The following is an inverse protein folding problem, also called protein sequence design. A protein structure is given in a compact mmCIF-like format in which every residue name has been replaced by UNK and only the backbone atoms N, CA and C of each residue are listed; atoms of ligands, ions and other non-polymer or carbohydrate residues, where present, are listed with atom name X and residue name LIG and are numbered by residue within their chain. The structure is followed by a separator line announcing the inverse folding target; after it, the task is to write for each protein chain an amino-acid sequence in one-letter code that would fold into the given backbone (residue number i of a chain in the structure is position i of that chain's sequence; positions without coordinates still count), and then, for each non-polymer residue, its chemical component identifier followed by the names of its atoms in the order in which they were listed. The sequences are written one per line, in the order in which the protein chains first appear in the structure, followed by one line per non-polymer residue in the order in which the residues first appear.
data_IF_574790331363
#
_entry.id   IF_574790331363
#
_cell.length_a   1.000
_cell.length_b   1.000
_cell.length_c   1.000
_cell.angle_alpha   90.00
_cell.angle_beta   90.00
_cell.angle_gamma   90.00
#
_symmetry.space_group_name_H-M   'P 1'
#
loop_
_entity.id
_entity.type
_entity.pdbx_description
1 polymer ?
#
# COMPACT_ATOMS: atom_id res chain seq x y z
N UNK A 1 11.44 2.02 17.82
CA UNK A 1 11.47 2.25 18.49
C UNK A 1 11.47 4.21 18.27
N UNK A 2 12.61 4.87 17.74
CA UNK A 2 13.26 5.88 16.97
C UNK A 2 12.47 7.13 16.70
N UNK A 3 11.37 6.03 15.80
CA UNK A 3 10.19 6.76 14.78
C UNK A 3 8.89 6.80 16.07
N UNK A 4 8.90 6.17 16.96
CA UNK A 4 7.97 6.27 18.13
C UNK A 4 8.10 7.88 18.60
N UNK A 5 9.58 7.84 19.25
CA UNK A 5 10.14 9.08 19.87
C UNK A 5 10.10 10.31 18.48
N UNK A 6 10.58 10.12 18.15
CA UNK A 6 10.60 11.42 16.97
C UNK A 6 9.65 11.42 16.39
N UNK A 7 8.40 11.24 15.85
CA UNK A 7 7.09 11.80 15.70
C UNK A 7 6.42 12.04 16.77
N UNK A 8 6.34 11.73 17.90
CA UNK A 8 5.96 12.06 19.39
C UNK A 8 6.58 13.55 19.61
N UNK A 9 8.13 13.89 19.46
CA UNK A 9 8.45 15.01 19.46
C UNK A 9 8.64 15.77 18.41
N UNK A 10 8.35 15.87 17.14
CA UNK A 10 8.10 16.55 16.40
C UNK A 10 6.68 17.11 16.19
N UNK A 11 5.44 16.19 15.89
CA UNK A 11 4.27 16.74 16.32
C UNK A 11 3.03 15.76 16.76
N UNK A 12 3.14 15.99 18.07
CA UNK A 12 1.73 15.00 18.61
C UNK A 12 0.60 14.77 17.76
N UNK A 13 0.44 13.25 17.98
CA UNK A 13 -0.45 13.13 16.93
C UNK A 13 -0.28 12.39 15.62
N UNK A 14 1.10 12.39 15.38
CA UNK A 14 1.57 12.14 14.01
C UNK A 14 1.72 10.42 14.26
N UNK A 15 0.72 9.68 13.28
CA UNK A 15 1.04 7.89 12.93
C UNK A 15 2.52 7.83 12.53
N UNK A 16 2.96 6.45 13.10
CA UNK A 16 4.00 5.89 12.41
C UNK A 16 3.62 4.47 12.86
N UNK A 17 4.28 3.61 11.38
CA UNK A 17 4.28 2.47 11.81
C UNK A 17 5.99 1.71 11.05
N UNK A 18 6.04 0.59 11.14
CA UNK A 18 7.29 -0.42 11.22
C UNK A 18 7.00 -1.53 10.09
N UNK A 19 7.15 -1.43 8.99
CA UNK A 19 7.10 -2.56 8.26
C UNK A 19 7.73 -3.29 8.28
N UNK A 20 7.77 -4.55 8.55
CA UNK A 20 8.06 -5.92 8.53
C UNK A 20 7.18 -6.85 7.99
N UNK A 21 8.20 -8.66 8.70
CA UNK A 21 7.00 -9.71 8.75
C UNK A 21 5.82 -9.67 9.41
N UNK A 22 4.74 -10.32 9.00
CA UNK A 22 3.48 -9.55 9.57
C UNK A 22 3.23 -9.86 10.63
N UNK A 23 3.59 -11.20 11.68
CA UNK A 23 3.20 -11.47 12.52
C UNK A 23 4.84 -10.81 13.82
N UNK A 24 5.94 -10.63 13.28
CA UNK A 24 6.68 -9.42 13.65
C UNK A 24 6.04 -8.01 14.13
N UNK A 25 5.37 -7.04 12.54
CA UNK A 25 5.11 -5.86 12.86
C UNK A 25 3.95 -6.37 13.55
N UNK A 26 2.75 -7.08 13.85
CA UNK A 26 1.87 -7.13 14.71
C UNK A 26 2.21 -7.58 16.24
N UNK A 27 3.47 -8.14 16.28
CA UNK A 27 3.92 -8.38 18.05
C UNK A 27 4.68 -6.45 18.54
N UNK A 28 5.15 -5.87 17.26
CA UNK A 28 5.52 -4.52 17.50
C UNK A 28 4.59 -3.84 17.92
N UNK A 29 3.08 -3.89 17.30
CA UNK A 29 2.33 -2.98 17.22
C UNK A 29 1.43 -3.27 18.91
N UNK A 30 1.12 -4.11 19.47
CA UNK A 30 0.77 -4.97 20.43
C UNK A 30 1.38 -4.35 21.45
N UNK A 31 3.01 -4.29 21.29
CA UNK A 31 3.79 -3.88 22.22
C UNK A 31 3.72 -2.11 22.37
N UNK A 32 2.91 -2.09 21.47
CA UNK A 32 3.21 -0.33 20.94
C UNK A 32 3.85 0.71 21.04
N UNK A 33 4.77 -0.19 20.25
CA UNK A 33 5.53 0.48 19.35
C UNK A 33 5.53 0.76 17.91
N UNK A 34 4.48 0.87 17.56
CA UNK A 34 3.76 1.80 16.15
C UNK A 34 2.34 2.33 16.70
N UNK A 35 1.82 2.75 15.97
CA UNK A 35 0.75 3.67 16.05
C UNK A 35 -0.18 3.53 14.58
N UNK A 36 0.29 2.43 13.79
CA UNK A 36 -1.00 2.09 12.80
C UNK A 36 0.12 0.88 12.07
N UNK A 37 -0.45 -0.16 11.06
CA UNK A 37 -0.22 -0.71 10.24
C UNK A 37 -0.83 -0.04 9.00
N UNK A 38 0.42 -0.67 8.13
CA UNK A 38 0.09 -0.45 6.71
C UNK A 38 0.61 -1.12 5.51
N UNK A 39 1.80 -2.41 5.36
CA UNK A 39 2.09 -2.99 4.66
C UNK A 39 1.66 -4.29 4.96
N UNK A 40 0.05 -4.53 5.45
CA UNK A 40 -0.66 -5.61 5.50
C UNK A 40 -0.70 -6.66 3.93
N UNK A 41 -0.23 -7.29 3.41
CA UNK A 41 -0.07 -7.38 1.93
C UNK A 41 -1.09 -8.11 1.61
N UNK A 42 -1.77 -7.98 0.38
CA UNK A 42 -2.76 -8.54 -0.44
C UNK A 42 -2.56 -9.01 -2.09
N UNK A 43 -2.84 -10.02 -2.19
CA UNK A 43 -2.44 -10.20 -3.41
C UNK A 43 -3.36 -10.80 -4.54
N UNK A 44 -3.15 -10.46 -6.43
CA UNK A 44 -4.81 -10.66 -7.50
C UNK A 44 -4.68 -12.46 -7.71
N UNK A 45 -3.23 -13.43 -7.48
CA UNK A 45 -3.69 -14.34 -6.94
C UNK A 45 -3.32 -15.26 -6.27
N UNK A 46 -3.64 -16.92 -6.27
CA UNK A 46 -3.35 -17.92 -5.18
C UNK A 46 -1.84 -17.74 -4.94
N UNK A 47 -1.29 -18.02 -6.12
CA UNK A 47 0.20 -18.65 -6.15
C UNK A 47 1.20 -16.96 -5.43
N UNK A 48 0.75 -15.96 -5.74
CA UNK A 48 1.25 -14.61 -5.19
C UNK A 48 1.31 -14.77 -3.59
N UNK A 49 -0.25 -15.14 -3.34
CA UNK A 49 -0.60 -15.55 -1.80
C UNK A 49 0.14 -15.85 -1.19
N UNK A 50 0.61 -17.61 -2.03
CA UNK A 50 1.52 -18.33 -1.50
C UNK A 50 2.59 -17.70 -1.00
N UNK A 51 3.46 -17.82 -1.83
CA UNK A 51 4.83 -16.91 -1.83
C UNK A 51 4.79 -15.49 -0.59
N UNK A 52 3.52 -14.76 -0.64
CA UNK A 52 3.52 -13.99 0.30
C UNK A 52 3.20 -14.74 1.65
N UNK A 53 3.75 -15.88 1.99
CA UNK A 53 2.65 -16.89 3.37
C UNK A 53 1.56 -16.32 4.01
N UNK A 54 0.31 -15.94 3.00
CA UNK A 54 -0.84 -15.69 3.60
C UNK A 54 -1.68 -16.47 2.18
N UNK A 55 -2.89 -16.49 3.00
CA UNK A 55 -4.29 -16.41 2.25
C UNK A 55 -5.17 -15.65 2.31
N UNK A 56 -6.43 -15.07 1.54
CA UNK A 56 -7.61 -14.60 2.31
C UNK A 56 -7.78 -14.21 3.53
N UNK A 57 -7.84 -15.52 4.01
CA UNK A 57 -8.54 -15.78 5.30
C UNK A 57 -7.32 -15.33 6.61
N UNK A 58 -5.86 -15.40 6.56
CA UNK A 58 -5.08 -14.93 7.49
C UNK A 58 -4.90 -13.58 7.54
N UNK A 59 -5.05 -13.22 6.25
CA UNK A 59 -4.94 -11.42 5.89
C UNK A 59 -6.46 -11.15 6.73
N UNK A 60 -7.39 -11.71 6.73
CA UNK A 60 -8.92 -11.48 7.35
C UNK A 60 -8.69 -11.25 8.97
N UNK A 61 -8.38 -12.46 9.66
CA UNK A 61 -7.89 -12.56 10.79
C UNK A 61 -7.37 -11.76 11.27
N UNK A 62 -5.90 -11.49 10.55
CA UNK A 62 -4.97 -10.21 10.82
C UNK A 62 -5.30 -8.85 11.13
N UNK A 63 -6.47 -8.17 10.10
CA UNK A 63 -7.24 -7.22 10.05
C UNK A 63 -7.52 -7.15 10.97
N UNK A 64 -8.37 -8.28 11.53
CA UNK A 64 -9.47 -8.56 12.84
C UNK A 64 -8.59 -8.14 13.94
N UNK A 65 -6.94 -9.02 13.62
CA UNK A 65 -6.40 -8.44 15.39
C UNK A 65 -5.69 -7.92 15.19
N UNK A 66 -5.46 -6.41 14.37
CA UNK A 66 -5.09 -4.96 14.89
C UNK A 66 -6.20 -4.61 15.09
N UNK A 67 -7.29 -4.30 14.52
CA UNK A 67 -8.92 -3.61 15.12
C UNK A 67 -9.21 -3.90 16.50
N UNK A 68 -9.18 -5.58 17.10
CA UNK A 68 -8.89 -6.19 18.45
C UNK A 68 -8.40 -5.22 19.55
N UNK A 69 -7.16 -4.66 18.90
CA UNK A 69 -6.02 -4.43 20.01
C UNK A 69 -6.23 -2.84 19.79
N UNK A 70 -7.19 -1.86 18.74
CA UNK A 70 -7.75 -0.48 18.56
C UNK A 70 -6.71 0.14 17.89
N UNK A 71 -5.53 -0.69 16.80
CA UNK A 71 -4.40 -0.20 16.06
C UNK A 71 -4.74 -0.03 15.02
N UNK A 72 -4.95 1.42 14.14
CA UNK A 72 -5.29 1.06 13.00
C UNK A 72 -4.11 0.61 11.94
N UNK A 73 -5.29 0.07 10.67
CA UNK A 73 -4.74 -0.66 10.02
C UNK A 73 -5.21 -0.61 8.67
N UNK A 74 -4.44 -0.20 7.68
CA UNK A 74 -4.90 -0.76 6.22
C UNK A 74 -4.06 -1.65 5.31
N UNK A 75 -4.83 -2.15 4.31
CA UNK A 75 -3.91 -3.44 3.69
C UNK A 75 -2.85 -2.81 2.28
N UNK A 76 -2.18 -3.50 1.77
CA UNK A 76 -1.08 -3.00 0.81
C UNK A 76 -1.27 -3.86 -0.27
N UNK A 77 -1.50 -3.32 -1.36
CA UNK A 77 -1.53 -3.90 -3.13
C UNK A 77 -1.18 -3.01 -3.98
N UNK A 78 -1.33 -3.87 -5.32
CA UNK A 78 -0.48 -2.51 -6.53
C UNK A 78 -0.61 -3.42 -7.36
N UNK A 79 -0.43 -2.89 -8.84
CA UNK A 79 -0.18 -3.30 -9.84
C UNK A 79 1.06 -3.61 -10.04
N UNK A 80 1.26 -4.97 -10.80
CA UNK A 80 2.57 -5.26 -11.22
C UNK A 80 2.91 -6.45 -9.95
N UNK A 81 2.87 -6.51 -9.24
CA UNK A 81 3.25 -7.26 -8.05
C UNK A 81 3.45 -9.03 -8.50
N UNK A 82 2.13 -9.39 -8.76
CA UNK A 82 2.23 -11.13 -9.17
C UNK A 82 2.75 -11.16 -10.44
N UNK A 83 2.79 -9.86 -11.31
CA UNK A 83 4.02 -10.17 -12.66
C UNK A 83 5.58 -9.86 -11.92
N UNK A 84 5.97 -9.44 -11.19
CA UNK A 84 7.35 -9.11 -10.58
C UNK A 84 7.26 -10.55 -9.76
N UNK A 85 6.61 -11.22 -8.79
CA UNK A 85 6.74 -12.55 -8.77
C UNK A 85 6.36 -13.86 -9.41
N UNK A 86 5.79 -13.37 -10.50
CA UNK A 86 5.85 -14.51 -11.40
C UNK A 86 4.41 -15.24 -11.71
N UNK A 87 3.70 -15.18 -10.91
CA UNK A 87 2.43 -15.78 -10.66
C UNK A 87 1.00 -14.66 -11.34
N UNK A 88 1.36 -13.77 -12.49
CA UNK A 88 0.17 -13.26 -12.85
C UNK A 88 -0.74 -13.61 -14.21
N UNK A 89 -1.22 -15.27 -13.92
CA UNK A 89 -1.92 -15.79 -15.00
C UNK A 89 -2.44 -15.74 -15.79
N UNK A 90 -1.57 -14.69 -16.78
CA UNK A 90 -1.73 -14.33 -17.99
C UNK A 90 -2.99 -12.39 -17.93
N UNK A 91 -3.38 -12.35 -16.75
CA UNK A 91 -4.20 -11.43 -16.46
C UNK A 91 -3.45 -9.87 -16.65
N UNK A 92 -4.01 -8.75 -17.27
CA UNK A 92 -3.33 -7.55 -16.89
C UNK A 92 -3.42 -6.90 -15.32
N UNK A 93 -2.42 -6.35 -15.25
CA UNK A 93 -2.27 -5.44 -13.76
C UNK A 93 -3.50 -5.13 -13.15
N UNK A 94 -4.04 -4.31 -14.04
CA UNK A 94 -5.30 -3.56 -13.42
C UNK A 94 -6.24 -4.90 -12.95
N UNK A 95 -6.43 -5.49 -13.67
CA UNK A 95 -7.28 -6.76 -13.43
C UNK A 95 -6.73 -7.38 -11.88
N UNK A 96 -6.07 -7.64 -11.71
CA UNK A 96 -5.20 -8.43 -10.48
C UNK A 96 -5.59 -7.25 -9.33
N UNK A 97 -5.34 -5.94 -9.53
CA UNK A 97 -4.97 -5.20 -8.60
C UNK A 97 -6.50 -5.06 -8.25
N UNK A 98 -7.73 -4.92 -9.56
CA UNK A 98 -9.21 -4.88 -8.91
C UNK A 98 -9.56 -6.37 -7.95
N UNK A 99 -9.14 -7.22 -8.46
CA UNK A 99 -9.26 -8.50 -7.31
C UNK A 99 -8.55 -7.87 -5.81
N UNK A 100 -7.70 -7.62 -5.75
CA UNK A 100 -6.38 -7.17 -4.76
C UNK A 100 -7.90 -6.00 -3.50
N UNK A 101 -8.40 -5.23 -4.34
CA UNK A 101 -8.98 -3.92 -3.71
C UNK A 101 -10.61 -4.41 -3.45
N UNK A 102 -11.36 -5.69 -4.03
CA UNK A 102 -12.43 -5.95 -4.10
C UNK A 102 -12.05 -7.05 -2.59
N UNK A 103 -11.11 -7.70 -2.42
CA UNK A 103 -10.80 -8.60 -1.21
C UNK A 103 -10.49 -7.39 -0.33
N UNK A 104 -9.58 -6.48 -0.05
CA UNK A 104 -9.28 -5.51 1.01
C UNK A 104 -11.03 -5.07 1.30
N UNK A 105 -11.68 -4.64 0.56
CA UNK A 105 -12.89 -4.13 0.83
C UNK A 105 -13.93 -5.45 1.36
N UNK A 106 -13.76 -6.58 1.24
CA UNK A 106 -14.29 -7.97 1.36
C UNK A 106 -14.01 -8.07 3.20
N UNK A 107 -12.74 -8.03 3.40
CA UNK A 107 -12.19 -8.40 4.73
C UNK A 107 -12.25 -7.54 5.86
N UNK A 108 -13.35 -5.89 5.15
CA UNK A 108 -13.22 -5.15 6.40
C UNK A 108 -12.13 -4.20 6.31
N UNK A 109 -11.22 -4.03 5.42
CA UNK A 109 -10.54 -3.18 5.99
C UNK A 109 -10.64 -1.72 5.29
N UNK A 110 -10.03 -0.50 6.56
CA UNK A 110 -11.02 0.46 6.17
C UNK A 110 -9.81 1.09 4.99
N UNK A 111 -9.06 0.62 4.71
CA UNK A 111 -8.02 1.61 3.65
C UNK A 111 -7.61 0.71 3.03
N UNK A 112 -6.45 1.06 1.85
CA UNK A 112 -5.58 0.80 1.01
C UNK A 112 -4.78 1.18 0.85
N UNK A 113 -2.79 0.90 0.71
CA UNK A 113 -2.02 1.52 0.02
C UNK A 113 -2.27 0.83 -1.12
N UNK A 114 -2.42 1.70 -2.56
CA UNK A 114 -1.97 0.96 -3.74
C UNK A 114 -1.93 1.97 -4.74
N UNK A 115 -1.06 1.96 -6.06
CA UNK A 115 -0.67 2.77 -6.90
C UNK A 115 0.38 2.66 -7.37
N UNK A 116 0.44 0.89 -7.44
CA UNK A 116 1.98 -0.05 -7.86
C UNK A 116 2.90 0.08 -6.85
N UNK A 117 3.44 0.78 -6.09
CA UNK A 117 4.20 0.61 -4.53
C UNK A 117 5.38 0.50 -5.52
N UNK A 118 6.34 -1.22 -5.05
CA UNK A 118 7.29 -1.45 -5.33
C UNK A 118 6.94 -2.01 -6.91
N UNK A 119 5.71 -2.34 -7.42
CA UNK A 119 5.99 -2.68 -8.11
C UNK A 119 5.59 -1.64 -9.60
N UNK A 120 5.57 -0.33 -8.55
CA UNK A 120 5.51 0.90 -9.78
C UNK A 120 6.38 1.22 -10.93
N UNK A 121 8.01 0.47 -11.14
CA UNK A 121 9.03 0.53 -11.81
C UNK A 121 8.14 -0.66 -13.19
N UNK A 122 7.89 -1.62 -12.64
CA UNK A 122 7.52 -2.76 -13.24
C UNK A 122 6.14 -1.91 -14.33
N UNK A 123 5.17 -1.41 -13.42
CA UNK A 123 4.57 -1.04 -14.52
C UNK A 123 4.51 0.09 -15.33
N UNK A 124 5.36 0.82 -15.03
CA UNK A 124 5.71 1.98 -15.64
C UNK A 124 6.68 1.31 -17.02
N UNK A 125 6.75 0.10 -17.02
CA UNK A 125 7.55 -0.23 -18.27
C UNK A 125 6.89 -0.56 -19.38
N UNK A 126 5.38 -0.87 -19.00
CA UNK A 126 4.51 -1.22 -20.04
C UNK A 126 3.62 -0.15 -20.62
N UNK A 127 3.18 -0.03 -21.52
CA UNK A 127 2.39 1.02 -22.61
C UNK A 127 1.24 1.17 -21.56
N UNK A 128 0.40 2.37 -20.98
CA UNK A 128 -0.41 2.51 -20.30
C UNK A 128 -0.03 1.91 -18.75
N UNK A 129 0.60 1.25 -17.87
CA UNK A 129 1.26 1.41 -16.94
C UNK A 129 1.05 2.59 -15.93
N UNK A 130 1.22 3.47 -16.27
CA UNK A 130 1.29 4.75 -15.08
C UNK A 130 -0.31 5.18 -15.03
N UNK A 131 -1.30 5.08 -16.67
CA UNK A 131 -2.00 5.32 -16.21
C UNK A 131 -3.41 4.48 -15.87
N UNK A 132 -2.43 2.92 -15.61
CA UNK A 132 -3.57 1.93 -14.74
C UNK A 132 -2.72 2.38 -13.23
N UNK A 133 -1.66 2.50 -12.84
CA UNK A 133 -1.54 2.58 -11.74
C UNK A 133 -2.29 3.97 -11.22
N UNK A 134 -3.16 4.64 -11.89
CA UNK A 134 -4.08 5.53 -11.25
C UNK A 134 -5.74 4.94 -11.26
N UNK A 135 -5.33 4.50 -12.00
CA UNK A 135 -7.17 3.68 -12.44
C UNK A 135 -7.16 2.84 -11.11
N UNK A 136 -6.44 2.25 -10.24
CA UNK A 136 -6.34 1.12 -9.28
C UNK A 136 -6.67 2.04 -7.96
N UNK A 137 -6.27 3.50 -8.12
CA UNK A 137 -6.49 4.26 -7.23
C UNK A 137 -7.74 4.68 -7.42
N UNK A 138 -8.09 4.83 -8.26
CA UNK A 138 -9.79 5.49 -8.25
C UNK A 138 -10.34 4.27 -7.92
N UNK A 139 -10.33 3.37 -8.86
CA UNK A 139 -10.91 1.97 -8.04
C UNK A 139 -11.45 1.49 -6.38
N UNK A 140 -9.97 1.84 -5.96
CA UNK A 140 -10.01 1.76 -4.55
C UNK A 140 -11.20 3.38 -3.73
N UNK A 141 -11.11 4.14 -4.23
CA UNK A 141 -12.27 5.33 -3.92
C UNK A 141 -13.27 5.45 -4.44
N UNK A 142 -13.55 4.29 -5.07
CA UNK A 142 -15.19 3.72 -5.76
C UNK A 142 -15.40 2.70 -4.85
N UNK A 143 -14.60 1.59 -4.02
CA UNK A 143 -14.98 0.37 -3.07
C UNK A 143 -15.02 1.81 -1.58
N UNK A 144 -14.91 3.10 -1.50
CA UNK A 144 -15.21 3.17 -0.24
C UNK A 144 -14.11 3.03 0.73
N UNK A 145 -12.43 3.42 0.15
CA UNK A 145 -11.59 2.62 0.80
C UNK A 145 -10.69 3.98 0.84
N UNK A 146 -10.08 4.45 2.09
CA UNK A 146 -8.86 5.37 2.49
C UNK A 146 -8.34 4.96 1.63
N UNK A 147 -7.76 5.71 0.74
CA UNK A 147 -6.42 5.48 -0.51
C UNK A 147 -5.28 5.87 -0.12
N UNK A 148 -3.75 5.84 0.10
CA UNK A 148 -2.20 5.77 -0.22
C UNK A 148 -2.31 5.62 -1.28
N UNK A 149 -1.60 6.44 -2.54
CA UNK A 149 -1.84 6.71 -3.50
C UNK A 149 -0.82 5.92 -4.00
N UNK A 150 0.64 5.54 -3.60
CA UNK A 150 1.70 4.85 -4.02
C UNK A 150 2.51 5.34 -4.80
N UNK A 151 2.96 7.05 -4.51
CA UNK A 151 3.15 7.79 -4.56
C UNK A 151 5.16 7.85 -4.14
N UNK A 152 5.42 6.74 -3.54
CA UNK A 152 6.05 6.21 -2.51
C UNK A 152 7.51 5.62 -3.08
N UNK A 153 7.38 4.93 -4.38
CA UNK A 153 8.52 4.15 -4.81
C UNK A 153 8.72 5.52 -5.93
N UNK A 154 10.35 5.21 -6.66
CA UNK A 154 11.00 5.78 -7.94
C UNK A 154 10.37 4.84 -8.63
N UNK A 155 9.75 5.36 -9.93
CA UNK A 155 9.40 5.04 -11.31
C UNK A 155 10.00 4.94 -12.58
N UNK A 156 10.93 6.24 -12.13
CA UNK A 156 11.59 6.81 -13.76
C UNK A 156 12.84 7.59 -12.79
N UNK A 157 14.29 7.80 -13.64
CA UNK A 157 15.03 8.97 -13.04
C UNK A 157 14.79 9.98 -13.83
N UNK A 158 13.93 10.02 -14.81
CA UNK A 158 13.25 11.57 -15.05
C UNK A 158 12.26 11.99 -14.36
N UNK A 159 13.39 13.40 -13.75
CA UNK A 159 12.05 14.22 -12.97
C UNK A 159 10.34 14.24 -13.82
N UNK A 160 10.67 14.92 -15.33
CA UNK A 160 9.94 14.97 -15.55
C UNK A 160 8.56 14.05 -15.75
N UNK A 161 8.65 12.33 -15.58
CA UNK A 161 8.15 11.53 -15.84
C UNK A 161 7.71 11.26 -14.45
N UNK A 162 8.64 11.41 -13.23
CA UNK A 162 7.80 11.55 -11.69
C UNK A 162 6.69 12.72 -11.59
N UNK A 163 6.99 13.87 -12.15
CA UNK A 163 6.54 14.55 -11.55
C UNK A 163 5.23 14.83 -12.54
N UNK A 164 5.44 13.39 -13.40
CA UNK A 164 3.77 13.53 -14.59
C UNK A 164 3.10 12.48 -13.54
N UNK A 165 3.38 11.52 -13.17
CA UNK A 165 3.12 10.31 -12.24
C UNK A 165 2.32 10.84 -11.14
N UNK A 166 2.41 11.65 -10.35
CA UNK A 166 2.59 12.74 -9.67
C UNK A 166 1.25 13.72 -9.73
N UNK A 167 1.38 14.32 -10.54
CA UNK A 167 0.79 16.01 -10.87
C UNK A 167 -0.65 15.84 -10.64
N UNK A 168 -1.76 14.64 -11.67
CA UNK A 168 -2.79 14.08 -11.26
C UNK A 168 -3.62 14.27 -9.90
N UNK A 169 -2.63 13.94 -8.91
CA UNK A 169 -3.17 13.65 -7.63
C UNK A 169 -3.24 15.38 -6.96
N UNK A 170 -2.71 15.75 -7.04
CA UNK A 170 -2.35 17.26 -6.42
C UNK A 170 -3.70 18.40 -6.94
N UNK A 171 -4.30 18.18 -7.86
CA UNK A 171 -5.27 18.98 -8.66
C UNK A 171 -6.41 19.03 -8.04
N UNK A 172 -6.81 18.05 -7.28
CA UNK A 172 -8.51 17.92 -7.18
C UNK A 172 -8.67 16.79 -5.63
N UNK A 173 -7.88 16.20 -5.04
CA UNK A 173 -8.75 14.81 -4.07
C UNK A 173 -7.60 15.42 -2.42
N UNK A 174 -8.46 15.47 -1.72
CA UNK A 174 -7.52 14.85 -0.44
C UNK A 174 -8.27 14.31 0.55
N UNK A 175 -7.77 13.24 1.35
CA UNK A 175 -6.70 13.40 2.19
C UNK A 175 -5.31 13.08 2.25
N UNK A 176 -5.11 12.07 1.16
CA UNK A 176 -3.85 11.08 1.16
C UNK A 176 -2.69 10.96 0.16
N UNK A 177 -2.75 12.26 -0.23
CA UNK A 177 -2.06 12.47 -1.83
C UNK A 177 -0.81 12.42 -2.65
N UNK A 178 -0.12 11.69 -1.00
CA UNK A 178 1.51 12.04 -0.84
C UNK A 178 1.94 11.42 0.42
N UNK A 179 2.57 10.20 0.49
CA UNK A 179 3.32 9.86 1.85
C UNK A 179 4.66 9.10 1.16
N UNK A 180 5.06 10.51 1.23
CA UNK A 180 6.82 10.15 1.16
C UNK A 180 7.16 11.53 2.13
N UNK A 181 7.34 10.51 3.47
CA UNK A 181 8.09 11.30 4.30
C UNK A 181 9.42 9.91 4.58
N UNK A 182 9.89 9.41 3.54
CA UNK A 182 10.96 8.77 3.94
C UNK A 182 12.68 9.56 3.00
N UNK A 183 12.26 10.43 1.50
CA UNK A 183 13.45 10.94 0.94
C UNK A 183 13.81 12.15 1.04
N UNK A 184 13.25 13.06 2.06
CA UNK A 184 13.39 14.55 1.91
C UNK A 184 14.15 14.81 3.18
N UNK A 185 15.49 14.47 4.21
CA UNK A 185 16.21 14.71 4.66
C UNK A 185 17.52 13.93 4.78
N UNK A 186 17.96 13.59 3.65
CA UNK A 186 19.48 13.54 3.77
C UNK A 186 20.12 14.05 3.01
N UNK A 187 20.51 15.54 3.31
CA UNK A 187 21.85 16.46 2.73
C UNK A 187 22.00 17.06 3.31
#
# INVERSE_FOLDING_TARGET
MACAVGSSIGKAGTLFQCSSEEAEELAIGMAGFTSYAETVSVYGTESAFIDGDDTPWSKAWLTSAYASRGIKMRCTSGAAAELLMGFHESKSLLYLESRCLCLQRAIGAQGTQNGGIDGAPLASSIPGGVRELMAENLIAVWLDLECATGNDARHSESDMRVAAKVLPFNWRIRPYLFWLWKYFKIR
#
